data_IF_636377470733
#
_entry.id   IF_636377470733
#
_cell.length_a   1.000
_cell.length_b   1.000
_cell.length_c   1.000
_cell.angle_alpha   90.00
_cell.angle_beta   90.00
_cell.angle_gamma   90.00
#
_symmetry.space_group_name_H-M   'P 1'
#
loop_
_entity.id
_entity.type
_entity.pdbx_description
1 polymer ?
#
# COMPACT_ATOMS: atom_id res chain seq x y z
N UNK A 1 18.84 3.55 -2.63
CA UNK A 1 17.28 2.73 -1.87
C UNK A 1 16.57 2.48 -3.40
N UNK A 2 15.85 1.83 -2.70
CA UNK A 2 14.97 1.74 -4.01
C UNK A 2 13.55 2.34 -3.74
N UNK A 3 13.31 3.33 -4.63
CA UNK A 3 12.01 4.34 -3.86
C UNK A 3 10.28 3.90 -4.36
N UNK A 4 10.38 2.86 -5.43
CA UNK A 4 9.16 2.07 -5.62
C UNK A 4 9.70 1.09 -6.57
N UNK A 5 9.05 -0.24 -6.12
CA UNK A 5 9.21 -1.64 -6.73
C UNK A 5 8.30 -1.99 -7.17
N UNK A 6 7.93 -2.92 -8.27
CA UNK A 6 6.70 -3.27 -8.67
C UNK A 6 6.54 -4.82 -9.31
N UNK A 7 5.97 -5.05 -8.44
CA UNK A 7 6.07 -6.62 -8.36
C UNK A 7 4.65 -6.92 -9.26
N UNK A 8 4.75 -7.08 -10.30
CA UNK A 8 3.23 -7.42 -11.06
C UNK A 8 3.09 -8.59 -12.04
N UNK A 9 4.45 -9.94 -11.65
CA UNK A 9 4.40 -11.42 -12.42
C UNK A 9 3.29 -11.95 -11.57
N UNK A 10 2.80 -12.72 -12.60
CA UNK A 10 1.43 -13.75 -11.70
C UNK A 10 1.96 -14.77 -11.46
N UNK A 11 1.52 -15.03 -9.85
CA UNK A 11 1.85 -15.86 -8.97
C UNK A 11 3.11 -15.78 -8.39
N UNK A 12 3.45 -14.54 -8.26
CA UNK A 12 5.08 -13.96 -7.52
C UNK A 12 3.91 -13.80 -5.76
N UNK A 13 5.07 -14.63 -4.86
CA UNK A 13 4.71 -14.77 -3.54
C UNK A 13 6.12 -13.85 -2.90
N UNK A 14 5.53 -12.79 -1.81
CA UNK A 14 6.35 -11.63 -1.37
C UNK A 14 6.14 -12.84 0.05
N UNK A 15 7.46 -12.89 0.65
CA UNK A 15 7.85 -13.11 2.20
C UNK A 15 9.14 -12.56 2.55
N UNK A 16 9.28 -12.64 3.70
CA UNK A 16 10.57 -12.17 4.62
C UNK A 16 11.44 -13.27 5.49
N UNK A 17 12.72 -13.12 5.16
CA UNK A 17 13.29 -13.88 5.29
C UNK A 17 14.72 -13.08 6.76
N UNK A 18 14.45 -13.26 7.64
CA UNK A 18 15.18 -12.03 8.29
C UNK A 18 14.93 -10.74 7.88
N UNK A 19 16.04 -10.37 7.71
CA UNK A 19 16.15 -8.52 7.01
C UNK A 19 15.81 -8.62 5.46
N UNK A 20 15.61 -9.55 5.01
CA UNK A 20 15.32 -9.49 3.35
C UNK A 20 14.05 -9.76 3.08
N UNK A 21 13.71 -8.96 2.30
CA UNK A 21 12.00 -9.15 1.28
C UNK A 21 12.84 -10.19 -0.02
N UNK A 22 12.08 -10.81 0.12
CA UNK A 22 12.40 -12.52 -0.92
C UNK A 22 10.89 -12.64 -2.12
N UNK A 23 11.06 -12.57 -2.97
CA UNK A 23 10.18 -12.45 -4.16
C UNK A 23 10.39 -14.16 -4.79
N UNK A 24 9.43 -14.84 -4.15
CA UNK A 24 9.15 -16.45 -5.14
C UNK A 24 7.88 -16.49 -6.22
N UNK A 25 8.69 -17.09 -6.95
CA UNK A 25 7.34 -17.76 -8.14
C UNK A 25 8.00 -19.16 -8.44
N UNK A 26 6.55 -19.93 -8.43
CA UNK A 26 7.13 -21.41 -8.40
C UNK A 26 8.00 -22.12 -7.54
N UNK A 27 8.13 -21.13 -6.55
CA UNK A 27 9.07 -21.94 -5.14
C UNK A 27 10.76 -21.83 -5.66
N UNK A 28 10.64 -20.81 -6.59
CA UNK A 28 12.12 -20.08 -7.29
C UNK A 28 12.28 -18.84 -6.57
N UNK A 29 13.76 -18.67 -5.68
CA UNK A 29 13.70 -17.22 -5.41
C UNK A 29 14.15 -16.69 -6.58
N UNK A 30 13.39 -15.42 -7.16
CA UNK A 30 13.53 -14.43 -8.18
C UNK A 30 14.17 -13.23 -7.96
N UNK A 31 14.18 -13.00 -6.63
CA UNK A 31 14.70 -11.43 -6.02
C UNK A 31 14.76 -11.86 -4.57
N UNK A 32 16.26 -11.71 -3.90
CA UNK A 32 16.06 -11.07 -2.71
C UNK A 32 16.96 -9.30 -2.05
N UNK A 33 16.01 -9.08 -1.09
CA UNK A 33 16.76 -7.32 -1.53
C UNK A 33 16.12 -7.13 0.03
N UNK A 34 17.43 -6.35 0.45
CA UNK A 34 17.33 -5.51 1.83
C UNK A 34 15.87 -4.92 1.95
N UNK A 35 15.06 -5.51 3.14
CA UNK A 35 13.80 -4.70 3.22
C UNK A 35 13.79 -3.25 3.29
N UNK A 36 14.90 -2.85 4.44
CA UNK A 36 14.73 -1.52 4.49
C UNK A 36 14.98 -0.47 3.16
N UNK A 37 15.21 -1.32 1.98
CA UNK A 37 15.72 -0.44 1.06
C UNK A 37 14.28 0.17 0.09
N UNK A 38 12.72 -0.37 0.76
CA UNK A 38 11.78 -0.29 0.09
C UNK A 38 11.24 0.41 0.42
N UNK A 39 10.65 2.14 -0.71
CA UNK A 39 10.00 2.79 0.16
C UNK A 39 8.47 2.75 -0.58
N UNK A 40 8.37 2.29 -1.67
CA UNK A 40 6.70 1.50 -1.94
C UNK A 40 6.87 0.78 -2.86
N UNK A 41 6.36 -0.38 -2.52
CA UNK A 41 6.19 -1.47 -3.60
C UNK A 41 4.47 -1.51 -3.74
N UNK A 42 4.29 -2.05 -5.09
CA UNK A 42 3.23 -1.72 -5.71
C UNK A 42 3.05 -3.16 -6.19
N UNK A 43 1.81 -3.51 -5.89
CA UNK A 43 1.60 -4.94 -6.33
C UNK A 43 0.35 -5.32 -6.97
N UNK A 44 1.02 -6.49 -8.02
CA UNK A 44 -0.08 -6.50 -9.08
C UNK A 44 -1.22 -7.78 -8.16
N UNK A 45 -2.34 -7.65 -8.99
CA UNK A 45 -3.69 -8.70 -8.92
C UNK A 45 -3.51 -9.99 -8.35
N UNK A 46 -2.60 -10.58 -8.87
CA UNK A 46 -2.20 -11.98 -8.26
C UNK A 46 -0.75 -11.99 -7.82
N UNK A 47 -0.62 -11.43 -6.52
CA UNK A 47 0.88 -11.19 -6.37
C UNK A 47 0.38 -11.79 -5.04
N UNK A 48 0.90 -12.52 -4.20
CA UNK A 48 0.73 -12.85 -2.65
C UNK A 48 1.56 -11.91 -1.39
N UNK A 49 0.74 -11.41 -0.61
CA UNK A 49 2.72 -10.66 0.54
C UNK A 49 1.61 -11.41 1.05
N UNK A 50 3.04 -11.90 2.56
CA UNK A 50 2.89 -12.34 4.15
C UNK A 50 1.82 -10.90 5.26
N UNK A 51 1.50 -11.04 5.87
CA UNK A 51 0.81 -10.45 6.45
C UNK A 51 1.91 -10.00 7.75
N UNK A 52 3.06 -11.06 7.49
CA UNK A 52 4.28 -10.48 8.31
C UNK A 52 5.01 -9.44 7.59
N UNK A 53 4.87 -9.67 6.24
CA UNK A 53 5.67 -8.81 5.47
C UNK A 53 5.03 -7.30 5.39
N UNK A 54 3.92 -7.45 5.07
CA UNK A 54 3.22 -5.93 5.44
C UNK A 54 3.14 -5.06 6.41
N UNK A 55 3.05 -5.89 7.56
CA UNK A 55 3.45 -5.91 9.23
C UNK A 55 4.74 -4.59 8.81
N UNK A 56 5.94 -5.55 8.48
CA UNK A 56 7.46 -5.07 8.78
C UNK A 56 7.81 -3.62 8.03
N UNK A 57 6.72 -3.89 6.44
CA UNK A 57 6.87 -2.45 5.51
C UNK A 57 5.99 -1.31 6.37
N UNK A 58 4.94 -1.82 6.88
CA UNK A 58 4.36 -0.54 7.36
C UNK A 58 4.98 0.47 8.36
N UNK A 59 5.55 -0.96 9.14
CA UNK A 59 6.52 -0.25 10.49
C UNK A 59 7.60 0.48 10.34
N UNK A 60 7.78 0.00 8.84
CA UNK A 60 9.20 0.73 8.66
C UNK A 60 8.70 2.53 7.88
N UNK A 61 7.87 2.63 7.75
CA UNK A 61 7.28 3.78 7.16
C UNK A 61 7.19 3.67 5.10
N UNK A 62 6.59 2.71 4.72
CA UNK A 62 6.91 2.00 3.32
C UNK A 62 5.49 2.30 2.96
N UNK A 63 5.32 2.20 2.12
CA UNK A 63 3.80 2.14 1.28
C UNK A 63 3.45 1.02 0.24
N UNK A 64 2.68 -0.01 0.70
CA UNK A 64 1.84 -0.74 -0.35
C UNK A 64 0.80 -0.41 -0.98
N UNK A 65 1.07 -0.32 -2.04
CA UNK A 65 -0.38 0.02 -2.91
C UNK A 65 -0.38 -1.21 -3.61
N UNK A 66 -1.97 -1.13 -4.16
CA UNK A 66 -2.66 -2.85 -4.75
C UNK A 66 -3.49 -2.16 -6.24
N UNK A 67 -2.52 -2.98 -6.94
CA UNK A 67 -2.89 -2.15 -8.49
C UNK A 67 -3.88 -3.49 -8.79
N UNK A 68 -4.50 -3.30 -10.46
CA UNK A 68 -5.39 -4.07 -10.88
C UNK A 68 -4.51 -4.89 -12.25
N UNK A 69 -4.94 -5.07 -13.19
CA UNK A 69 -4.24 -5.78 -14.20
C UNK A 69 -3.99 -4.45 -15.09
N UNK A 70 -4.69 -3.46 -15.51
CA UNK A 70 -4.44 -2.31 -16.40
C UNK A 70 -3.81 -1.25 -15.37
N UNK A 71 -3.42 -1.42 -13.80
CA UNK A 71 -2.17 -0.12 -13.26
C UNK A 71 -3.46 0.59 -12.67
N UNK A 72 -4.51 0.45 -12.56
CA UNK A 72 -5.59 1.42 -11.74
C UNK A 72 -5.29 0.64 -9.94
N UNK A 73 -5.29 1.91 -9.58
CA UNK A 73 -4.73 1.83 -8.06
C UNK A 73 -6.30 1.33 -7.56
N UNK A 74 -6.07 0.21 -6.88
CA UNK A 74 -7.10 -0.21 -5.95
C UNK A 74 -7.42 0.08 -4.56
N UNK A 75 -6.10 -0.11 -3.34
CA UNK A 75 -5.75 0.11 -2.47
C UNK A 75 -4.52 0.40 -2.22
N UNK A 76 -4.37 1.35 -1.12
CA UNK A 76 -2.80 1.58 -0.82
C UNK A 76 -2.90 1.22 1.29
N UNK A 77 -1.70 0.55 1.98
CA UNK A 77 -1.69 0.09 2.57
C UNK A 77 -0.52 1.23 3.05
N UNK A 78 -0.22 1.78 4.65
CA UNK A 78 0.70 1.98 4.73
C UNK A 78 0.93 3.54 5.30
N UNK A 79 1.97 4.10 5.48
CA UNK A 79 2.60 5.57 5.75
C UNK A 79 1.00 6.17 6.23
N UNK A 80 0.55 5.40 7.36
CA UNK A 80 -0.99 5.83 7.87
C UNK A 80 -1.16 6.90 8.70
N UNK A 81 0.38 7.28 9.35
CA UNK A 81 0.17 8.25 10.00
C UNK A 81 0.09 9.97 9.14
N UNK A 82 0.48 9.84 8.04
CA UNK A 82 0.62 10.98 6.63
C UNK A 82 -0.16 10.96 6.36
N UNK A 83 -0.90 9.64 5.87
CA UNK A 83 -2.28 9.80 4.94
C UNK A 83 -3.17 9.65 6.30
N UNK A 84 -3.80 9.63 7.35
CA UNK A 84 -4.68 10.02 8.65
C UNK A 84 -4.48 11.48 8.42
N UNK A 85 -3.05 11.86 8.48
CA UNK A 85 -2.94 13.42 8.61
C UNK A 85 -3.52 14.39 7.34
N UNK A 86 -3.34 13.56 6.15
CA UNK A 86 -3.86 14.32 4.95
C UNK A 86 -4.93 14.29 4.73
N UNK A 87 -5.69 13.00 5.76
CA UNK A 87 -7.15 12.82 5.28
C UNK A 87 -7.84 14.02 6.43
N UNK A 88 -7.17 13.54 7.57
CA UNK A 88 -8.11 14.93 8.42
C UNK A 88 -7.86 16.24 7.94
N UNK A 89 -6.79 16.70 7.09
CA UNK A 89 -7.08 18.12 6.45
C UNK A 89 -7.32 18.10 5.44
N UNK A 90 -7.96 17.13 4.83
CA UNK A 90 -9.08 17.30 3.86
C UNK A 90 -10.67 17.48 4.33
N UNK A 91 -9.98 16.19 5.14
CA UNK A 91 -12.19 16.30 6.01
C UNK A 91 -12.24 17.54 6.70
N UNK A 92 -11.05 17.96 7.81
CA UNK A 92 -11.55 19.53 8.30
C UNK A 92 -11.67 20.88 6.92
N UNK A 93 -11.42 20.82 5.81
CA UNK A 93 -11.21 21.24 4.72
C UNK A 93 -12.94 21.27 4.13
N UNK A 94 -13.03 20.12 3.78
CA UNK A 94 -14.19 19.88 3.17
C UNK A 94 -15.28 20.48 4.67
N UNK A 95 -15.13 20.35 6.12
CA UNK A 95 -15.94 21.04 6.78
C UNK A 95 -16.31 22.00 6.50
N UNK A 96 -15.17 22.79 6.49
CA UNK A 96 -15.03 24.25 6.54
C UNK A 96 -15.72 25.08 4.96
N UNK A 97 -15.13 24.26 3.53
CA UNK A 97 -15.95 24.60 3.06
C UNK A 97 -17.11 24.61 2.88
N UNK A 98 -17.76 23.15 2.98
CA UNK A 98 -18.60 22.82 1.84
C UNK A 98 -19.24 21.91 3.34
N UNK A 99 -19.59 21.76 4.32
CA UNK A 99 -20.10 21.08 5.29
C UNK A 99 -21.52 20.87 5.00
N UNK A 100 -22.14 21.84 4.93
CA UNK A 100 -23.25 21.62 4.58
C UNK A 100 -24.15 20.90 3.21
N UNK A 101 -23.12 20.42 2.27
CA UNK A 101 -23.24 20.07 1.14
C UNK A 101 -22.98 18.56 0.95
N UNK A 102 -21.28 18.16 1.07
CA UNK A 102 -20.67 17.62 0.81
C UNK A 102 -19.92 16.57 1.87
N UNK A 103 -19.06 17.35 2.84
CA UNK A 103 -18.60 16.81 3.56
C UNK A 103 -18.90 15.15 4.41
N UNK A 104 -20.14 15.11 4.43
CA UNK A 104 -20.40 13.98 5.66
C UNK A 104 -20.31 12.52 4.76
N UNK A 105 -21.05 13.26 2.95
CA UNK A 105 -21.31 11.84 2.38
C UNK A 105 -19.68 11.38 1.49
N UNK A 106 -19.24 12.22 1.62
CA UNK A 106 -17.70 12.54 0.86
C UNK A 106 -17.29 11.25 2.31
N UNK A 107 -16.78 11.69 3.13
CA UNK A 107 -16.42 10.90 4.74
C UNK A 107 -16.52 9.78 4.18
N UNK A 108 -17.43 9.71 4.15
CA UNK A 108 -18.64 8.26 4.55
C UNK A 108 -18.06 7.09 3.58
N UNK A 109 -18.05 7.71 2.47
CA UNK A 109 -18.12 7.04 1.18
C UNK A 109 -16.45 7.10 1.08
N UNK A 110 -15.55 7.90 1.43
CA UNK A 110 -13.99 7.36 1.47
C UNK A 110 -13.57 6.22 2.28
N UNK A 111 -14.21 6.30 3.65
CA UNK A 111 -13.87 5.88 4.77
C UNK A 111 -14.17 4.09 4.29
N UNK A 112 -15.43 3.83 3.55
CA UNK A 112 -16.65 2.68 3.09
C UNK A 112 -15.50 2.10 2.10
N UNK A 113 -14.98 3.17 1.36
CA UNK A 113 -14.31 2.64 -0.12
C UNK A 113 -13.07 2.32 0.52
N UNK A 114 -12.31 2.99 0.82
CA UNK A 114 -11.02 2.94 1.05
C UNK A 114 -11.35 2.19 2.50
N UNK A 115 -12.18 2.84 2.69
CA UNK A 115 -12.88 2.90 3.22
C UNK A 115 -13.22 2.13 2.64
#
# INVERSE_FOLDING_TARGET
MIDTMYVMTPGTVIRQDGGLLVLENEHEVMRQLPMATVGTIVLGRTVQISTQVMFSLVKQGSVIQFVDHKYNLIGTLGDEHTSLKKLLWQVKYFMDETFAHMAACYIVYRKVKAQ
#
